data_IF_759389144046
#
_entry.id   IF_759389144046
#
_cell.length_a   1.000
_cell.length_b   1.000
_cell.length_c   1.000
_cell.angle_alpha   90.00
_cell.angle_beta   90.00
_cell.angle_gamma   90.00
#
_symmetry.space_group_name_H-M   'P 1'
#
loop_
_entity.id
_entity.type
_entity.pdbx_description
1 polymer ?
#
# COMPACT_ATOMS: atom_id res chain seq x y z
N UNK A 1 -17.26 -27.67 -5.76
CA UNK A 1 -18.90 -26.99 -5.70
C UNK A 1 -19.64 -28.45 -6.44
N UNK A 2 -20.77 -29.14 -5.79
CA UNK A 2 -20.79 -30.05 -7.12
C UNK A 2 -21.85 -29.49 -7.98
N UNK A 3 -21.83 -29.84 -9.18
CA UNK A 3 -22.84 -29.34 -9.86
C UNK A 3 -24.51 -29.78 -9.22
N UNK A 4 -25.40 -28.60 -9.72
CA UNK A 4 -27.02 -28.40 -9.54
C UNK A 4 -27.00 -28.06 -7.79
N UNK A 5 -26.50 -27.82 -6.28
CA UNK A 5 -26.69 -26.86 -5.61
C UNK A 5 -27.23 -26.05 -5.60
N UNK A 6 -28.54 -25.38 -4.81
CA UNK A 6 -29.05 -24.29 -4.98
C UNK A 6 -27.99 -22.95 -4.42
N UNK A 7 -27.93 -21.94 -4.87
CA UNK A 7 -27.40 -20.32 -4.57
C UNK A 7 -27.49 -20.17 -3.30
N UNK A 8 -28.71 -20.95 -2.40
CA UNK A 8 -28.82 -20.11 -1.30
C UNK A 8 -27.91 -21.46 -0.42
N UNK A 9 -27.38 -22.37 -0.56
CA UNK A 9 -26.19 -23.09 0.26
C UNK A 9 -24.77 -22.30 -0.19
N UNK A 10 -24.43 -21.67 -0.79
CA UNK A 10 -23.02 -20.82 -0.77
C UNK A 10 -22.93 -19.98 1.00
N UNK A 11 -21.46 -20.67 1.64
CA UNK A 11 -21.16 -20.15 2.71
C UNK A 11 -20.65 -18.70 2.61
N UNK A 12 -20.93 -17.77 3.29
CA UNK A 12 -20.22 -16.34 3.22
C UNK A 12 -18.54 -16.35 3.08
N UNK A 13 -17.91 -15.43 2.55
CA UNK A 13 -16.82 -15.35 1.83
C UNK A 13 -16.63 -13.91 2.54
N UNK A 14 -15.73 -14.23 3.63
CA UNK A 14 -14.40 -13.03 4.16
C UNK A 14 -13.93 -12.72 3.60
N UNK A 15 -13.39 -11.81 2.97
CA UNK A 15 -11.88 -11.28 2.40
C UNK A 15 -11.54 -10.27 3.38
N UNK A 16 -10.09 -10.81 4.06
CA UNK A 16 -9.46 -9.83 4.94
C UNK A 16 -8.35 -9.24 4.26
N UNK A 17 -8.07 -8.12 4.10
CA UNK A 17 -6.86 -7.23 3.66
C UNK A 17 -6.17 -6.46 5.14
N UNK A 18 -4.67 -7.16 5.33
CA UNK A 18 -4.25 -6.14 6.16
C UNK A 18 -3.52 -5.19 6.02
N UNK A 19 -3.13 -3.84 6.05
CA UNK A 19 -3.04 -2.81 5.41
C UNK A 19 -1.47 -2.54 6.22
N UNK A 20 -0.33 -2.69 5.81
CA UNK A 20 0.36 -1.96 6.40
C UNK A 20 1.04 -0.21 6.16
N UNK A 21 -0.36 0.49 5.64
CA UNK A 21 0.27 1.65 4.66
C UNK A 21 -1.93 2.32 5.40
N UNK A 22 -1.57 3.73 5.45
CA UNK A 22 -3.54 4.67 5.42
C UNK A 22 -3.88 4.44 4.03
N UNK A 23 -5.40 3.69 3.76
CA UNK A 23 -5.46 3.77 2.73
C UNK A 23 -7.05 4.53 2.93
N UNK A 24 -7.68 4.64 3.96
CA UNK A 24 -8.95 5.69 4.02
C UNK A 24 -8.07 6.68 4.86
N UNK A 25 -7.91 8.09 4.45
CA UNK A 25 -7.60 8.86 5.41
C UNK A 25 -8.47 9.56 6.00
N UNK A 26 -9.23 9.31 5.22
CA UNK A 26 -11.08 10.73 5.71
C UNK A 26 -11.65 9.67 6.98
N UNK A 27 -11.35 8.37 7.40
CA UNK A 27 -11.82 7.93 8.69
C UNK A 27 -10.62 7.34 9.27
N UNK A 28 -11.02 7.85 10.91
CA UNK A 28 -9.73 7.29 11.53
C UNK A 28 -10.25 5.91 12.40
N UNK A 29 -10.92 4.94 11.60
CA UNK A 29 -11.45 3.77 12.00
C UNK A 29 -10.32 2.53 11.27
N UNK A 30 -9.67 1.95 12.58
CA UNK A 30 -8.68 0.86 11.98
C UNK A 30 -8.67 -0.01 10.77
N UNK A 31 -10.28 -0.76 10.90
CA UNK A 31 -11.39 -1.60 10.73
C UNK A 31 -12.75 -1.08 10.04
N UNK A 32 -12.52 -1.60 8.51
CA UNK A 32 -13.53 -0.96 7.54
C UNK A 32 -14.24 -2.15 7.03
N UNK A 33 -15.39 -2.31 7.03
CA UNK A 33 -16.06 -3.31 6.43
C UNK A 33 -16.92 -3.30 4.89
N UNK A 34 -16.10 -3.51 3.54
CA UNK A 34 -16.69 -3.24 2.13
C UNK A 34 -18.15 -3.80 2.24
N UNK A 35 -19.24 -4.09 1.55
CA UNK A 35 -20.21 -4.60 1.23
C UNK A 35 -20.48 -4.74 -0.98
N UNK A 36 -21.05 -5.54 -1.17
CA UNK A 36 -21.50 -5.10 -2.81
C UNK A 36 -22.55 -4.34 -2.45
N UNK A 37 -22.54 -3.15 -3.09
CA UNK A 37 -23.66 -2.10 -3.24
C UNK A 37 -24.12 -2.19 -4.85
N UNK A 38 -25.41 -2.25 -4.97
CA UNK A 38 -26.10 -1.63 -6.27
C UNK A 38 -26.63 -0.41 -5.86
N UNK A 39 -25.78 0.71 -7.17
CA UNK A 39 -25.81 1.53 -7.23
C UNK A 39 -27.28 1.82 -7.70
N UNK A 40 -27.89 1.44 -8.51
CA UNK A 40 -29.31 1.44 -9.30
C UNK A 40 -30.53 1.08 -8.20
N UNK A 41 -30.33 -0.03 -8.16
CA UNK A 41 -31.41 -0.55 -6.81
C UNK A 41 -31.30 -0.15 -5.28
N UNK A 42 -30.58 1.02 -5.08
CA UNK A 42 -29.96 1.20 -3.76
C UNK A 42 -30.17 0.22 -3.01
N UNK A 43 -29.62 -1.24 -2.66
CA UNK A 43 -29.61 -2.05 -2.09
C UNK A 43 -27.90 -3.08 -2.11
N UNK A 44 -28.06 -3.35 -0.94
CA UNK A 44 -27.19 -4.52 -0.74
C UNK A 44 -26.91 -5.93 -2.06
N UNK A 45 -26.32 -6.19 -3.11
CA UNK A 45 -26.77 -6.99 -3.91
C UNK A 45 -26.13 -8.37 -3.34
N UNK A 46 -25.14 -8.55 -2.74
CA UNK A 46 -24.95 -9.79 -2.16
C UNK A 46 -24.29 -9.96 -1.52
N UNK A 47 -25.32 -10.34 0.23
CA UNK A 47 -24.45 -10.42 1.36
C UNK A 47 -23.83 -11.93 1.90
N UNK A 48 -23.48 -12.05 1.23
CA UNK A 48 -22.53 -13.78 1.20
C UNK A 48 -21.19 -12.81 0.75
N UNK A 49 -20.82 -11.88 0.46
CA UNK A 49 -19.15 -11.33 0.35
C UNK A 49 -19.09 -9.91 1.03
N UNK A 50 -18.20 -10.36 2.21
CA UNK A 50 -17.85 -9.54 2.94
C UNK A 50 -15.78 -9.00 2.61
N UNK A 51 -15.62 -7.21 2.32
CA UNK A 51 -14.31 -7.20 2.78
C UNK A 51 -13.79 -6.76 3.70
N UNK A 52 -12.89 -7.35 4.29
CA UNK A 52 -12.65 -6.17 5.80
C UNK A 52 -11.40 -5.72 5.52
N UNK A 53 -11.05 -4.59 5.67
CA UNK A 53 -9.76 -3.65 5.50
C UNK A 53 -9.06 -3.53 6.82
N UNK A 54 -8.28 -3.96 7.20
CA UNK A 54 -7.24 -3.14 8.60
C UNK A 54 -6.25 -2.66 8.27
N UNK A 55 -6.29 -1.47 9.03
CA UNK A 55 -4.98 -0.62 8.37
C UNK A 55 -4.38 -0.59 10.13
N UNK A 56 -3.31 -1.65 10.09
CA UNK A 56 -2.25 -1.81 11.37
C UNK A 56 -1.93 0.01 11.51
N UNK A 57 -0.82 0.60 10.71
CA UNK A 57 -0.90 2.28 11.30
C UNK A 57 -1.90 2.67 12.01
N UNK A 58 -3.21 3.06 11.82
CA UNK A 58 -4.35 3.45 12.59
C UNK A 58 -4.41 2.26 13.81
N UNK A 59 -4.21 1.11 13.51
CA UNK A 59 -4.59 0.65 14.79
C UNK A 59 -3.25 0.94 16.15
N UNK A 60 -2.26 0.63 15.91
CA UNK A 60 -0.74 1.28 16.71
C UNK A 60 -0.94 2.50 17.14
N UNK A 61 -1.27 3.79 16.13
CA UNK A 61 -1.63 4.70 16.66
C UNK A 61 -3.21 5.04 17.73
N UNK A 62 -4.09 4.07 17.60
CA UNK A 62 -5.26 3.98 18.78
C UNK A 62 -4.71 3.60 19.88
N UNK A 63 -3.20 2.28 19.72
CA UNK A 63 -3.42 1.92 20.95
C UNK A 63 -2.32 2.62 22.07
N UNK A 64 -1.52 3.41 21.19
CA UNK A 64 -0.51 4.77 21.44
C UNK A 64 -1.33 5.49 22.26
N UNK A 65 -2.56 5.70 21.69
CA UNK A 65 -3.46 6.55 22.28
C UNK A 65 -4.32 6.06 23.53
N UNK A 66 -4.05 5.03 23.99
CA UNK A 66 -5.15 4.24 24.39
C UNK A 66 -6.27 3.94 24.24
N UNK A 67 -6.91 4.23 22.84
CA UNK A 67 -8.19 4.44 22.31
C UNK A 67 -9.00 2.38 22.33
N UNK A 68 -7.65 1.82 22.18
CA UNK A 68 -8.05 0.33 22.43
C UNK A 68 -7.32 -0.29 22.76
N UNK A 69 -7.94 -0.82 23.70
CA UNK A 69 -7.35 -2.20 24.73
C UNK A 69 -7.01 -4.23 24.35
N UNK A 70 -5.94 -4.20 24.10
CA UNK A 70 -5.70 -5.51 23.40
C UNK A 70 -6.30 -6.68 24.57
N UNK A 71 -6.48 -5.89 26.34
CA UNK A 71 -6.80 -7.42 27.07
C UNK A 71 -7.69 -7.23 27.35
N UNK A 72 -8.73 -6.55 26.23
CA UNK A 72 -10.34 -6.66 26.73
C UNK A 72 -10.80 -6.96 25.12
N UNK A 73 -9.71 -6.88 24.08
CA UNK A 73 -10.37 -6.86 22.34
C UNK A 73 -9.95 -8.02 21.83
N UNK A 74 -10.20 -9.52 21.35
CA UNK A 74 -9.64 -10.15 21.26
C UNK A 74 -8.85 -10.23 19.38
N UNK A 75 -9.92 -9.21 19.40
CA UNK A 75 -9.47 -9.00 17.39
C UNK A 75 -8.26 -7.92 17.34
N UNK A 76 -8.46 -6.87 18.58
CA UNK A 76 -7.12 -5.97 18.28
C UNK A 76 -5.98 -6.54 18.87
N UNK A 77 -6.09 -7.73 20.16
CA UNK A 77 -4.65 -8.21 20.47
C UNK A 77 -4.03 -9.15 19.38
N UNK A 78 -4.33 -9.51 18.60
CA UNK A 78 -4.14 -10.97 17.30
C UNK A 78 -3.82 -9.61 16.57
N UNK A 79 -4.21 -8.66 16.12
CA UNK A 79 -3.67 -7.86 15.06
C UNK A 79 -2.70 -6.86 15.30
N UNK A 80 -2.38 -6.55 16.48
CA UNK A 80 -1.39 -5.66 17.34
C UNK A 80 0.04 -6.82 17.20
N UNK A 81 -0.42 -8.54 17.26
CA UNK A 81 0.58 -8.90 17.57
C UNK A 81 1.84 -9.03 15.80
N UNK A 82 1.47 -8.65 15.15
CA UNK A 82 1.77 -8.25 13.41
C UNK A 82 2.97 -7.01 13.86
N UNK A 83 2.47 -5.60 14.10
CA UNK A 83 3.65 -4.79 14.63
C UNK A 83 4.40 -5.34 15.91
N UNK A 84 4.27 -5.81 16.49
CA UNK A 84 4.64 -6.04 17.99
C UNK A 84 6.26 -5.75 18.36
N UNK A 85 6.96 -6.68 17.03
CA UNK A 85 8.48 -6.73 16.93
C UNK A 85 8.76 -4.99 16.46
N UNK A 86 7.86 -4.44 16.41
CA UNK A 86 8.98 -2.72 16.03
C UNK A 86 8.56 -2.39 17.25
N UNK A 87 8.04 -2.37 18.88
CA UNK A 87 7.32 -1.72 19.65
C UNK A 87 7.76 -2.78 20.73
N UNK A 88 8.78 -2.49 21.68
CA UNK A 88 8.94 -2.85 22.83
C UNK A 88 7.92 -3.27 24.25
N UNK A 89 7.43 -2.01 24.41
CA UNK A 89 5.92 -1.72 24.93
C UNK A 89 4.69 -2.88 24.85
N UNK A 90 4.52 -2.31 23.49
CA UNK A 90 3.35 -3.83 22.54
C UNK A 90 3.96 -5.38 23.19
N UNK A 91 5.02 -5.75 22.98
CA UNK A 91 5.32 -7.04 22.80
C UNK A 91 5.39 -7.27 24.10
N UNK A 92 6.12 -6.85 25.89
CA UNK A 92 5.77 -6.93 26.98
C UNK A 92 4.19 -7.12 27.52
N UNK A 93 2.90 -5.86 26.38
CA UNK A 93 2.37 -6.12 27.01
C UNK A 93 1.37 -7.31 25.95
N UNK A 94 1.57 -7.52 25.32
CA UNK A 94 1.04 -9.28 24.39
C UNK A 94 1.52 -10.47 25.22
N UNK A 95 2.62 -9.97 25.55
CA UNK A 95 3.60 -11.53 26.52
C UNK A 95 2.92 -11.76 27.92
N UNK A 96 2.17 -10.62 28.59
CA UNK A 96 1.58 -10.29 29.62
C UNK A 96 0.03 -10.93 29.30
N UNK A 97 -0.41 -10.42 28.18
CA UNK A 97 -1.61 -11.05 28.25
C UNK A 97 -1.86 -12.68 27.94
N UNK A 98 -0.60 -12.99 26.87
CA UNK A 98 -0.45 -14.37 26.53
C UNK A 98 -0.46 -14.97 27.67
N UNK A 99 0.59 -14.61 28.79
CA UNK A 99 1.07 -15.56 30.04
C UNK A 99 -0.49 -15.99 30.96
N UNK A 100 -1.72 -14.42 31.03
CA UNK A 100 -2.05 -14.66 31.99
C UNK A 100 -3.49 -14.87 31.80
N UNK A 101 -4.02 -14.71 29.87
CA UNK A 101 -5.14 -15.15 29.98
C UNK A 101 -5.50 -15.96 28.30
N UNK A 102 -4.49 -15.84 27.76
CA UNK A 102 -4.78 -16.24 26.37
C UNK A 102 -3.38 -17.41 25.49
N UNK A 103 -3.63 -18.43 26.12
CA UNK A 103 -2.68 -19.68 25.92
C UNK A 103 -2.42 -19.78 24.31
N UNK A 104 -3.41 -19.48 23.43
CA UNK A 104 -2.97 -19.43 21.87
C UNK A 104 -2.23 -18.26 21.12
N UNK A 105 -2.62 -16.82 21.86
CA UNK A 105 -1.64 -16.06 22.01
C UNK A 105 -0.26 -16.58 22.34
N UNK A 106 0.01 -17.13 23.66
CA UNK A 106 1.29 -17.82 24.02
C UNK A 106 2.23 -18.67 23.02
N UNK A 107 0.85 -19.68 22.28
CA UNK A 107 1.77 -20.37 21.70
C UNK A 107 2.39 -19.86 20.25
N UNK A 108 1.41 -18.97 19.57
CA UNK A 108 1.67 -18.27 18.23
C UNK A 108 2.89 -17.36 18.64
N UNK A 109 3.14 -16.61 19.84
CA UNK A 109 4.34 -16.01 19.76
C UNK A 109 5.65 -16.83 20.65
N UNK A 110 6.01 -18.12 20.73
CA UNK A 110 6.50 -19.11 21.21
C UNK A 110 6.97 -19.64 19.69
N UNK A 111 5.94 -19.80 18.55
CA UNK A 111 6.00 -20.14 17.01
C UNK A 111 6.92 -19.06 16.60
N UNK A 112 6.60 -18.11 17.03
CA UNK A 112 7.15 -17.14 15.98
C UNK A 112 8.71 -16.88 16.40
N UNK A 113 9.10 -16.70 17.53
CA UNK A 113 10.49 -16.93 17.96
C UNK A 113 10.96 -17.85 17.40
N UNK A 114 10.96 -19.08 17.85
CA UNK A 114 11.55 -20.36 17.05
C UNK A 114 11.58 -20.28 15.68
N UNK A 115 10.77 -19.57 15.18
CA UNK A 115 11.34 -19.37 13.20
C UNK A 115 12.02 -17.84 13.11
N UNK A 116 11.92 -17.38 14.00
CA UNK A 116 12.81 -16.31 14.05
C UNK A 116 14.55 -16.32 13.96
N UNK A 117 14.41 -17.52 14.64
CA UNK A 117 16.06 -18.70 15.09
C UNK A 117 16.48 -19.57 14.21
N UNK A 118 15.66 -19.48 13.21
CA UNK A 118 15.45 -20.42 12.32
C UNK A 118 16.21 -19.60 11.01
N UNK A 119 17.54 -20.39 10.77
CA UNK A 119 18.42 -19.71 9.76
C UNK A 119 18.02 -19.82 8.15
N UNK A 120 17.51 -21.01 7.92
CA UNK A 120 16.75 -21.06 7.02
C UNK A 120 15.55 -20.19 6.42
N UNK A 121 14.36 -19.86 7.53
CA UNK A 121 13.59 -19.02 7.48
C UNK A 121 13.78 -17.50 7.28
N UNK A 122 15.02 -17.10 8.22
CA UNK A 122 15.54 -16.07 7.91
C UNK A 122 16.27 -15.32 6.50
N UNK A 123 17.13 -16.58 5.90
CA UNK A 123 17.80 -15.75 4.84
C UNK A 123 16.47 -16.24 3.84
N UNK A 124 15.52 -16.87 3.49
CA UNK A 124 14.38 -16.97 2.67
C UNK A 124 13.52 -15.81 2.61
N UNK A 125 13.42 -15.21 4.61
CA UNK A 125 13.08 -13.72 4.28
C UNK A 125 13.62 -12.50 3.39
N UNK A 126 14.98 -12.43 4.04
CA UNK A 126 15.84 -11.44 3.61
C UNK A 126 15.93 -11.39 2.40
N UNK A 127 15.82 -12.66 1.44
CA UNK A 127 16.41 -12.66 -0.13
C UNK A 127 14.67 -12.02 -0.38
N UNK A 128 13.72 -12.61 -0.07
CA UNK A 128 12.24 -11.91 -0.06
C UNK A 128 11.91 -10.61 -0.45
N UNK A 129 12.59 -9.83 1.20
CA UNK A 129 12.09 -8.39 1.33
C UNK A 129 13.62 -7.82 -0.02
N UNK A 130 14.74 -8.22 -0.02
CA UNK A 130 16.17 -7.69 -1.05
C UNK A 130 14.61 -7.80 -2.38
N UNK A 131 14.15 -8.56 -2.48
CA UNK A 131 13.10 -8.84 -4.04
C UNK A 131 12.25 -7.90 -4.35
N UNK A 132 11.66 -7.77 -2.91
CA UNK A 132 10.81 -6.11 -3.05
C UNK A 132 11.28 -4.58 -3.23
N UNK A 133 12.64 -4.76 -2.21
CA UNK A 133 12.91 -3.67 -2.17
C UNK A 133 13.75 -3.25 -3.70
N UNK A 134 14.51 -3.99 -4.33
CA UNK A 134 14.81 -3.80 -5.78
C UNK A 134 13.51 -3.81 -6.97
N UNK A 135 12.33 -4.27 -6.69
CA UNK A 135 11.39 -4.07 -7.38
C UNK A 135 11.03 -2.80 -7.09
N UNK A 136 10.91 -2.38 -6.12
CA UNK A 136 10.73 -0.85 -5.77
C UNK A 136 11.73 0.26 -6.31
N UNK A 137 12.99 0.13 -6.44
CA UNK A 137 13.72 0.83 -6.91
C UNK A 137 13.94 0.70 -8.66
N UNK A 138 13.22 -0.26 -9.20
CA UNK A 138 12.90 0.00 -10.59
C UNK A 138 11.79 0.48 -11.10
N UNK A 139 10.69 0.43 -10.36
CA UNK A 139 9.37 1.33 -10.18
C UNK A 139 9.68 3.05 -10.25
N UNK A 140 10.36 3.21 -9.12
CA UNK A 140 11.05 4.70 -8.97
C UNK A 140 11.49 5.33 -10.39
N UNK A 141 12.84 4.15 -10.88
CA UNK A 141 13.56 4.78 -11.90
C UNK A 141 12.97 5.13 -12.77
N UNK A 142 12.32 3.98 -13.19
CA UNK A 142 11.25 3.82 -14.66
C UNK A 142 10.14 5.13 -14.40
N UNK A 143 9.97 4.94 -13.70
CA UNK A 143 9.05 6.89 -13.34
C UNK A 143 9.49 7.93 -13.27
N UNK A 144 11.09 8.08 -12.72
CA UNK A 144 11.33 9.47 -12.77
C UNK A 144 11.98 9.67 -14.14
N UNK A 145 12.98 8.23 -15.15
CA UNK A 145 13.01 8.04 -16.52
C UNK A 145 11.68 8.81 -17.54
N UNK A 146 10.21 8.10 -17.44
CA UNK A 146 9.36 8.71 -18.33
C UNK A 146 8.59 10.15 -18.00
N UNK A 147 9.02 10.71 -16.53
CA UNK A 147 9.27 12.26 -16.21
C UNK A 147 9.76 12.72 -16.95
N UNK A 148 11.14 12.34 -16.53
CA UNK A 148 12.13 12.79 -17.76
C UNK A 148 12.21 13.25 -19.11
N UNK A 149 12.03 12.06 -19.60
CA UNK A 149 11.30 12.54 -21.21
C UNK A 149 10.36 12.85 -21.54
N UNK A 150 9.52 12.56 -20.87
CA UNK A 150 7.73 13.18 -21.13
C UNK A 150 8.26 14.90 -21.06
N UNK A 151 9.29 15.76 -20.22
CA UNK A 151 9.63 16.78 -19.84
C UNK A 151 10.05 17.54 -21.01
N UNK A 152 11.50 16.89 -22.10
CA UNK A 152 12.27 16.32 -22.69
C UNK A 152 10.99 16.51 -23.92
N UNK A 153 10.31 15.82 -24.30
CA UNK A 153 9.59 15.90 -25.24
C UNK A 153 8.80 16.78 -24.90
N UNK A 154 7.58 17.43 -24.56
CA UNK A 154 7.20 18.35 -24.06
C UNK A 154 7.73 19.71 -24.84
N UNK A 155 8.98 20.02 -24.01
CA UNK A 155 10.04 21.10 -24.44
C UNK A 155 10.22 21.18 -26.08
N UNK A 156 10.12 19.57 -26.39
CA UNK A 156 10.57 19.91 -27.56
C UNK A 156 9.33 20.12 -29.01
N UNK A 157 8.21 19.68 -28.40
CA UNK A 157 6.77 20.32 -28.90
C UNK A 157 6.68 21.71 -29.09
N UNK A 158 6.56 21.97 -27.42
CA UNK A 158 6.62 23.48 -27.42
C UNK A 158 7.31 24.41 -28.46
N UNK A 159 8.66 23.97 -28.51
CA UNK A 159 9.37 24.76 -29.72
C UNK A 159 9.05 24.45 -31.05
N UNK A 160 8.75 23.59 -31.39
CA UNK A 160 8.32 23.29 -32.74
C UNK A 160 6.76 24.29 -32.67
N UNK A 161 5.72 23.78 -32.29
CA UNK A 161 4.56 24.59 -31.74
C UNK A 161 4.78 26.38 -32.20
N UNK A 162 5.94 26.55 -31.34
CA UNK A 162 6.40 28.41 -31.41
C UNK A 162 6.86 28.44 -32.65
N UNK A 163 7.90 27.81 -33.08
CA UNK A 163 8.29 28.64 -34.00
C UNK A 163 7.15 28.25 -35.66
N UNK A 164 6.21 27.33 -35.74
CA UNK A 164 5.49 26.84 -36.78
C UNK A 164 4.60 28.03 -37.09
N UNK A 165 3.86 28.69 -35.40
CA UNK A 165 2.79 29.99 -35.41
C UNK A 165 4.28 31.17 -35.80
N UNK A 166 5.33 31.37 -35.73
CA UNK A 166 6.25 32.36 -36.25
C UNK A 166 6.85 33.33 -35.14
N UNK A 167 7.22 32.42 -34.03
CA UNK A 167 7.90 32.98 -33.00
C UNK A 167 9.01 33.73 -33.23
N UNK A 168 9.99 34.39 -33.23
CA UNK A 168 11.57 34.60 -33.40
C UNK A 168 12.33 33.51 -32.63
N UNK A 169 13.44 33.32 -32.92
CA UNK A 169 14.05 31.76 -31.89
C UNK A 169 14.45 32.54 -30.99
N UNK A 170 15.30 33.58 -31.33
CA UNK A 170 15.34 34.91 -29.59
C UNK A 170 14.49 34.63 -29.12
N UNK A 171 12.99 34.63 -29.24
CA UNK A 171 12.12 34.34 -28.34
C UNK A 171 11.89 33.14 -27.29
N UNK A 172 11.66 32.42 -28.74
CA UNK A 172 11.87 31.00 -28.29
C UNK A 172 13.10 30.74 -26.93
N UNK A 173 14.21 30.79 -27.38
CA UNK A 173 15.11 30.78 -26.91
C UNK A 173 14.55 31.17 -25.23
N UNK A 174 14.61 32.47 -24.99
CA UNK A 174 14.35 32.98 -23.79
C UNK A 174 13.51 31.96 -23.06
N UNK A 175 11.96 32.03 -24.10
CA UNK A 175 11.42 30.98 -23.03
C UNK A 175 11.73 29.75 -22.52
N UNK A 176 12.48 28.83 -23.19
CA UNK A 176 12.72 27.46 -23.11
C UNK A 176 14.07 27.49 -22.61
N UNK A 177 14.32 28.35 -22.00
CA UNK A 177 15.77 28.67 -21.18
C UNK A 177 17.20 27.85 -22.02
N UNK A 178 16.94 27.96 -23.21
CA UNK A 178 18.39 27.02 -24.37
C UNK A 178 18.47 28.15 -25.16
N UNK A 179 19.84 27.64 -25.96
CA UNK A 179 20.75 28.72 -27.02
C UNK A 179 20.13 28.55 -27.98
N UNK A 180 20.10 29.89 -28.83
CA UNK A 180 19.63 29.81 -30.16
C UNK A 180 20.02 28.17 -31.50
N UNK A 181 21.57 28.26 -30.64
CA UNK A 181 22.35 26.89 -31.41
C UNK A 181 21.37 25.56 -30.82
N UNK A 182 21.18 25.40 -29.82
CA UNK A 182 20.64 24.14 -29.39
C UNK A 182 18.86 24.07 -30.36
N UNK A 183 17.78 25.24 -30.20
CA UNK A 183 16.63 25.17 -30.87
C UNK A 183 16.84 24.84 -32.34
N UNK A 184 17.73 25.44 -32.97
CA UNK A 184 18.09 25.46 -34.51
C UNK A 184 18.37 23.75 -34.68
N UNK A 185 19.37 22.94 -33.61
CA UNK A 185 19.35 21.74 -33.72
C UNK A 185 17.83 20.99 -33.50
N UNK A 186 17.13 21.57 -32.65
CA UNK A 186 15.95 21.11 -32.32
C UNK A 186 15.35 20.82 -33.52
N UNK A 187 15.43 21.93 -34.58
CA UNK A 187 14.27 22.01 -35.30
C UNK A 187 14.55 21.78 -36.84
N UNK A 188 15.79 21.09 -36.57
CA UNK A 188 16.69 20.63 -37.73
C UNK A 188 16.93 21.78 -38.63
N UNK A 189 16.98 23.07 -38.16
CA UNK A 189 17.73 24.02 -39.49
C UNK A 189 19.21 23.82 -39.28
N UNK A 190 19.54 23.82 -41.12
CA UNK A 190 20.72 23.98 -41.17
C UNK A 190 21.00 25.59 -41.17
#
# INVERSE_FOLDING_TARGET
MQEGMPYRSLRKTIIINLLDFILFSQDDAFHTIGQLWNTKMQQILIDDVEIHFVEIPKLVKQWREEKVNPWENTFVRWMLLLPAHEDEHLTQTLEEIAMNQDPILQKAINKWENMSHDSSFRTAYEAREKLLLDEQAKLAHAEQEGMEKGIEQGKMQMIRGMYEIGVPLETIAKASKLSVKEIERILNLK
#
